data_IF_416937775259
#
_entry.id   IF_416937775259
#
_cell.length_a   1.000
_cell.length_b   1.000
_cell.length_c   1.000
_cell.angle_alpha   90.00
_cell.angle_beta   90.00
_cell.angle_gamma   90.00
#
_symmetry.space_group_name_H-M   'P 1'
#
loop_
_entity.id
_entity.type
_entity.pdbx_description
1 polymer ?
#
# COMPACT_ATOMS: atom_id res chain seq x y z
N UNK A 1 -29.03 9.47 -64.85
CA UNK A 1 -27.83 8.89 -65.18
C UNK A 1 -27.09 9.33 -63.62
N UNK A 2 -26.64 7.82 -63.29
CA UNK A 2 -26.28 7.48 -61.84
C UNK A 2 -24.67 8.78 -61.34
N UNK A 3 -25.45 9.44 -60.33
CA UNK A 3 -24.32 9.75 -59.06
C UNK A 3 -24.01 9.41 -57.89
N UNK A 4 -24.81 8.23 -57.27
CA UNK A 4 -24.23 7.02 -56.69
C UNK A 4 -23.10 6.32 -56.72
N UNK A 5 -21.87 7.06 -55.85
CA UNK A 5 -20.63 6.75 -55.31
C UNK A 5 -19.69 7.67 -55.69
N UNK A 6 -19.98 8.68 -54.08
CA UNK A 6 -18.35 9.17 -53.38
C UNK A 6 -19.15 10.04 -52.15
N UNK A 7 -19.84 9.11 -51.22
CA UNK A 7 -19.62 9.86 -50.40
C UNK A 7 -20.14 8.39 -49.41
N UNK A 8 -19.05 7.52 -49.29
CA UNK A 8 -18.89 6.59 -47.95
C UNK A 8 -17.75 6.94 -47.01
N UNK A 9 -17.38 8.29 -46.54
CA UNK A 9 -16.21 8.53 -45.59
C UNK A 9 -16.46 9.48 -44.80
N UNK A 10 -17.50 9.72 -44.15
CA UNK A 10 -18.01 10.42 -42.89
C UNK A 10 -18.64 9.39 -41.98
N UNK A 11 -18.37 8.59 -41.60
CA UNK A 11 -18.92 7.96 -40.64
C UNK A 11 -18.02 7.28 -39.73
N UNK A 12 -16.74 7.89 -38.84
CA UNK A 12 -15.66 7.65 -37.84
C UNK A 12 -15.56 8.77 -37.34
N UNK A 13 -16.40 9.85 -36.69
CA UNK A 13 -15.73 10.67 -35.61
C UNK A 13 -16.44 10.83 -34.62
N UNK A 14 -17.49 10.12 -34.23
CA UNK A 14 -18.34 10.06 -33.20
C UNK A 14 -18.46 9.13 -32.44
N UNK A 15 -17.47 8.33 -32.45
CA UNK A 15 -17.43 7.19 -31.46
C UNK A 15 -16.15 6.64 -30.22
N UNK A 16 -15.21 7.86 -30.18
CA UNK A 16 -14.22 7.76 -29.51
C UNK A 16 -13.92 9.19 -28.85
N UNK A 17 -15.13 9.02 -28.22
CA UNK A 17 -14.76 10.43 -26.98
C UNK A 17 -15.63 10.01 -25.56
N UNK A 18 -15.75 8.39 -25.60
CA UNK A 18 -16.11 7.98 -24.43
C UNK A 18 -15.17 6.96 -23.67
N UNK A 19 -13.90 7.05 -24.03
CA UNK A 19 -13.16 5.90 -23.68
C UNK A 19 -11.43 7.08 -22.65
N UNK A 20 -11.72 7.46 -21.80
CA UNK A 20 -10.46 7.05 -20.66
C UNK A 20 -10.65 8.68 -20.24
N UNK A 21 -11.69 8.16 -19.25
CA UNK A 21 -11.78 8.47 -17.31
C UNK A 21 -10.67 7.59 -17.01
N UNK A 22 -9.48 7.68 -17.54
CA UNK A 22 -7.99 7.32 -16.99
C UNK A 22 -8.72 7.43 -15.78
N UNK A 23 -9.02 6.10 -14.52
CA UNK A 23 -9.04 6.33 -13.59
C UNK A 23 -7.66 6.53 -12.93
N UNK A 24 -6.72 7.45 -12.92
CA UNK A 24 -5.56 7.95 -12.03
C UNK A 24 -5.49 7.16 -10.54
N UNK A 25 -5.66 6.00 -11.01
CA UNK A 25 -5.80 5.05 -9.61
C UNK A 25 -4.05 5.71 -9.07
N UNK A 26 -4.42 6.40 -8.33
CA UNK A 26 -3.39 6.92 -7.11
C UNK A 26 -2.29 5.60 -7.49
N UNK A 27 -1.12 5.43 -7.59
CA UNK A 27 -0.61 4.35 -7.75
C UNK A 27 -0.57 4.19 -6.09
N UNK A 28 -0.73 3.29 -5.04
CA UNK A 28 -1.53 2.97 -4.18
C UNK A 28 -0.18 3.01 -3.08
N UNK A 29 0.60 4.33 -2.54
CA UNK A 29 1.83 3.81 -2.03
C UNK A 29 2.21 2.60 -1.46
N UNK A 30 2.57 1.79 -1.67
CA UNK A 30 2.72 0.18 -0.71
C UNK A 30 3.72 0.61 0.45
N UNK A 31 3.07 0.11 1.59
CA UNK A 31 3.62 -0.26 2.72
C UNK A 31 5.03 -1.41 2.32
N UNK A 32 6.06 -0.72 3.12
CA UNK A 32 7.25 -1.75 2.73
C UNK A 32 7.96 -1.92 3.75
N UNK A 33 7.39 -2.80 4.53
CA UNK A 33 7.58 -2.89 6.12
C UNK A 33 8.74 -4.11 6.11
N UNK A 34 10.15 -3.98 6.56
CA UNK A 34 10.88 -4.62 7.29
C UNK A 34 11.03 -5.23 8.75
N UNK A 35 10.87 -6.05 9.27
CA UNK A 35 10.80 -6.45 11.06
C UNK A 35 12.65 -7.20 10.90
N UNK A 36 13.25 -6.43 11.81
CA UNK A 36 14.21 -7.43 12.58
C UNK A 36 14.01 -7.39 14.05
N UNK A 37 13.59 -8.54 14.40
CA UNK A 37 13.15 -8.47 16.41
C UNK A 37 11.95 -7.98 16.17
N UNK A 38 11.98 -7.27 17.28
CA UNK A 38 10.90 -6.22 17.90
C UNK A 38 11.05 -4.89 16.90
N UNK A 39 12.01 -4.90 16.22
CA UNK A 39 12.09 -3.36 15.40
C UNK A 39 11.45 -3.84 14.05
N UNK A 40 10.60 -2.40 13.55
CA UNK A 40 10.05 -2.97 12.16
C UNK A 40 10.00 -1.09 11.71
N UNK A 41 10.84 -1.36 10.71
CA UNK A 41 10.65 -0.22 9.89
C UNK A 41 10.11 -0.14 8.63
N UNK A 42 9.54 1.13 8.36
CA UNK A 42 8.51 1.26 6.85
C UNK A 42 9.95 2.26 6.30
N UNK A 43 9.78 1.78 4.75
CA UNK A 43 10.50 2.31 3.64
C UNK A 43 9.84 2.69 2.74
N UNK A 44 8.11 2.01 2.38
CA UNK A 44 7.20 2.49 1.64
C UNK A 44 6.47 4.08 2.34
N UNK A 45 5.61 4.69 1.12
CA UNK A 45 5.59 6.11 1.73
C UNK A 45 3.54 5.49 2.19
N UNK A 46 2.81 4.55 2.13
CA UNK A 46 2.00 4.18 2.86
C UNK A 46 2.35 3.86 4.70
N UNK A 47 1.19 3.95 5.84
CA UNK A 47 1.07 3.50 6.41
C UNK A 47 1.04 1.84 6.32
N UNK A 48 1.96 1.32 7.26
CA UNK A 48 1.95 -0.52 7.21
C UNK A 48 1.71 -1.32 8.64
N UNK A 49 1.37 -2.30 8.68
CA UNK A 49 1.70 -3.13 9.72
C UNK A 49 2.80 -4.26 9.86
N UNK A 50 3.46 -4.30 10.76
CA UNK A 50 4.74 -5.02 10.91
C UNK A 50 4.62 -6.00 11.85
N UNK A 51 4.60 -7.23 11.48
CA UNK A 51 5.22 -8.74 12.76
C UNK A 51 6.48 -8.69 12.47
N UNK A 52 6.29 -8.80 14.28
CA UNK A 52 7.54 -9.08 14.80
C UNK A 52 8.01 -10.31 15.82
N UNK A 53 9.06 -10.36 16.16
CA UNK A 53 9.52 -11.43 17.07
C UNK A 53 9.88 -10.43 18.64
N UNK A 54 9.00 -10.51 19.78
CA UNK A 54 9.90 -10.02 21.10
C UNK A 54 10.14 -10.56 21.65
N UNK A 55 11.36 -10.74 22.52
CA UNK A 55 11.63 -11.38 23.46
C UNK A 55 11.57 -10.44 25.03
N UNK A 56 10.12 -11.53 25.71
CA UNK A 56 10.33 -10.83 26.81
C UNK A 56 11.56 -11.14 28.24
N UNK A 57 11.25 -10.26 29.23
CA UNK A 57 12.45 -10.08 30.20
C UNK A 57 13.11 -11.73 30.71
N UNK A 58 11.47 -12.49 30.52
CA UNK A 58 11.35 -13.80 31.06
C UNK A 58 12.03 -14.80 30.31
N UNK A 59 12.45 -14.54 28.87
CA UNK A 59 12.75 -15.29 27.91
C UNK A 59 12.27 -15.69 27.08
N UNK A 60 10.85 -15.94 27.52
CA UNK A 60 9.84 -16.19 26.52
C UNK A 60 9.78 -14.86 25.29
N UNK A 61 9.45 -15.71 23.92
CA UNK A 61 9.30 -14.66 22.86
C UNK A 61 7.94 -15.21 22.38
N UNK A 62 7.53 -13.91 22.25
CA UNK A 62 5.83 -13.77 21.85
C UNK A 62 5.52 -12.86 20.18
N UNK A 63 4.95 -13.17 19.08
CA UNK A 63 4.98 -12.79 17.69
C UNK A 63 3.89 -11.61 18.32
N UNK A 64 4.36 -10.30 17.83
CA UNK A 64 3.58 -9.19 18.16
C UNK A 64 3.28 -8.25 16.59
N UNK A 65 2.25 -7.38 16.50
CA UNK A 65 2.25 -6.59 15.52
C UNK A 65 2.10 -4.79 15.78
N UNK A 66 2.65 -4.29 15.00
CA UNK A 66 2.99 -2.62 15.04
C UNK A 66 2.38 -2.10 13.65
N UNK A 67 1.95 -0.98 13.86
CA UNK A 67 1.49 0.26 12.85
C UNK A 67 2.44 1.54 13.15
N UNK A 68 3.10 1.36 11.55
CA UNK A 68 4.39 1.75 11.12
C UNK A 68 4.37 3.08 10.71
N UNK A 69 4.46 4.44 10.90
CA UNK A 69 3.94 4.84 9.65
C UNK A 69 4.96 5.25 8.60
N UNK A 70 4.66 5.74 7.65
CA UNK A 70 5.44 6.12 6.26
C UNK A 70 6.94 6.48 6.60
N UNK A 71 8.16 5.79 6.05
CA UNK A 71 9.55 6.87 6.54
C UNK A 71 10.04 6.12 7.61
N UNK A 72 9.54 5.52 8.75
CA UNK A 72 9.34 5.63 10.43
C UNK A 72 9.82 3.86 10.51
N UNK A 73 10.67 4.33 11.78
CA UNK A 73 10.84 2.76 12.77
C UNK A 73 9.70 3.07 14.10
N UNK A 74 8.84 1.72 13.79
CA UNK A 74 7.81 1.42 15.67
C UNK A 74 8.91 0.24 16.10
N UNK A 75 8.19 -0.04 17.61
CA UNK A 75 8.72 -1.28 17.84
C UNK A 75 7.71 -2.03 18.15
N UNK A 76 7.40 -3.24 18.02
CA UNK A 76 6.31 -4.53 18.62
C UNK A 76 6.47 -5.23 19.69
N UNK A 77 5.68 -4.46 20.82
CA UNK A 77 5.87 -4.78 22.04
C UNK A 77 3.75 -5.73 22.68
N UNK A 78 4.34 -6.90 22.68
CA UNK A 78 3.10 -7.96 22.84
C UNK A 78 2.50 -7.13 24.33
N UNK A 79 1.22 -7.69 24.67
CA UNK A 79 0.71 -7.36 25.53
C UNK A 79 1.02 -8.17 27.04
N UNK A 80 1.85 -9.38 26.37
CA UNK A 80 2.08 -10.54 27.30
C UNK A 80 3.81 -10.19 28.44
N UNK A 81 4.66 -9.38 27.55
CA UNK A 81 5.83 -9.19 28.26
C UNK A 81 6.02 -7.78 29.17
N UNK A 82 4.65 -7.33 29.79
CA UNK A 82 4.34 -5.96 30.52
C UNK A 82 5.00 -5.29 29.59
N UNK A 83 3.88 -3.88 29.86
CA UNK A 83 4.36 -2.96 28.86
C UNK A 83 5.79 -2.61 29.15
N UNK A 84 6.74 -2.12 28.49
CA UNK A 84 7.66 -1.53 28.63
C UNK A 84 7.32 0.23 29.48
N UNK A 85 7.26 1.00 30.61
CA UNK A 85 6.93 1.83 31.00
C UNK A 85 8.11 2.92 30.28
N UNK A 86 7.17 3.67 29.53
CA UNK A 86 7.66 4.70 28.25
C UNK A 86 7.34 5.78 29.77
N UNK A 87 7.97 6.40 30.17
CA UNK A 87 8.72 7.41 31.37
C UNK A 87 9.93 8.15 30.26
#
# INVERSE_FOLDING_TARGET
MSLTRRLALTAATVGVTAGTLLSAGTAGAAPLIHCKGALCTNRGDSVGIGHGMYACPNGLQYPSIAIVPPHSSAWVFPANCGQPRLY
#
